data_IF_568330583958
#
_entry.id   IF_568330583958
#
_cell.length_a   1.000
_cell.length_b   1.000
_cell.length_c   1.000
_cell.angle_alpha   90.00
_cell.angle_beta   90.00
_cell.angle_gamma   90.00
#
_symmetry.space_group_name_H-M   'P 1'
#
loop_
_entity.id
_entity.type
_entity.pdbx_description
1 polymer ?
#
# COMPACT_ATOMS: atom_id res chain seq x y z
N UNK A 1 19.24 5.93 19.82
CA UNK A 1 18.41 5.99 19.57
C UNK A 1 18.76 5.84 17.81
N UNK A 2 19.16 6.57 16.94
CA UNK A 2 19.00 6.28 15.64
C UNK A 2 20.02 5.25 15.08
N UNK A 3 20.71 4.63 15.61
CA UNK A 3 21.91 3.79 15.45
C UNK A 3 20.33 2.45 15.57
N UNK A 4 19.85 2.36 16.41
CA UNK A 4 18.86 1.35 16.60
C UNK A 4 17.00 1.39 16.01
N UNK A 5 16.67 2.56 15.44
CA UNK A 5 16.22 2.87 13.94
C UNK A 5 16.40 2.23 12.70
N UNK A 6 17.91 2.64 12.51
CA UNK A 6 18.53 2.12 11.44
C UNK A 6 18.60 0.54 11.14
N UNK A 7 18.93 0.29 12.41
CA UNK A 7 18.66 -1.49 12.28
C UNK A 7 17.59 -1.90 11.98
N UNK A 8 16.76 -1.56 12.77
CA UNK A 8 15.07 -2.05 12.91
C UNK A 8 14.76 -1.81 11.49
N UNK A 9 15.27 -0.72 10.31
CA UNK A 9 14.33 -0.27 8.80
C UNK A 9 15.33 -1.32 8.20
N UNK A 10 16.03 -1.92 8.31
CA UNK A 10 17.22 -2.70 8.08
C UNK A 10 16.71 -3.86 7.85
N UNK A 11 15.93 -4.62 9.12
CA UNK A 11 15.60 -6.17 9.29
C UNK A 11 14.13 -6.01 8.56
N UNK A 12 13.34 -4.70 8.61
CA UNK A 12 12.23 -4.56 8.06
C UNK A 12 12.04 -4.65 6.61
N UNK A 13 13.54 -3.89 5.84
CA UNK A 13 13.01 -3.85 4.59
C UNK A 13 13.93 -5.23 3.65
N UNK A 14 15.11 -5.87 4.91
CA UNK A 14 15.31 -7.44 4.24
C UNK A 14 14.04 -8.00 4.70
N UNK A 15 13.20 -8.24 5.30
CA UNK A 15 11.86 -8.72 5.39
C UNK A 15 10.07 -8.28 4.24
N UNK A 16 11.00 -7.38 3.93
CA UNK A 16 9.71 -6.84 2.69
C UNK A 16 10.17 -7.52 1.24
N UNK A 17 9.66 -8.06 0.56
CA UNK A 17 9.33 -8.51 -0.63
C UNK A 17 8.82 -7.16 -1.91
N UNK A 18 9.61 -7.11 -2.64
CA UNK A 18 9.21 -6.32 -3.72
C UNK A 18 8.70 -7.10 -5.38
N UNK A 19 8.23 -6.77 -5.86
CA UNK A 19 7.37 -8.03 -7.01
C UNK A 19 7.38 -6.55 -7.79
N UNK A 20 7.72 -7.06 -9.02
CA UNK A 20 7.42 -6.64 -10.39
C UNK A 20 8.47 -4.82 -10.18
N UNK A 21 8.32 -4.48 -11.40
CA UNK A 21 9.01 -2.61 -11.28
C UNK A 21 8.71 -1.95 -10.20
N UNK A 22 9.55 -1.23 -9.16
CA UNK A 22 9.13 -0.17 -8.59
C UNK A 22 9.85 0.97 -9.08
N UNK A 23 9.17 2.28 -9.74
CA UNK A 23 9.69 3.33 -10.13
C UNK A 23 9.63 4.17 -8.78
N UNK A 24 10.28 5.55 -8.53
CA UNK A 24 9.83 6.41 -7.44
C UNK A 24 8.58 7.00 -8.10
N UNK A 25 7.85 7.61 -7.46
CA UNK A 25 6.20 8.18 -7.45
C UNK A 25 6.64 9.55 -7.44
N UNK A 26 5.34 10.30 -8.06
CA UNK A 26 5.67 11.21 -8.15
C UNK A 26 4.96 12.05 -6.49
N UNK A 27 4.88 13.30 -6.05
CA UNK A 27 4.87 13.86 -5.09
C UNK A 27 2.84 13.96 -5.24
N UNK A 28 2.33 13.96 -5.91
CA UNK A 28 0.83 13.81 -6.00
C UNK A 28 1.10 12.44 -5.96
N UNK A 29 -0.15 11.67 -5.10
CA UNK A 29 -0.45 10.39 -4.38
C UNK A 29 -1.70 10.07 -4.14
N UNK A 30 -2.44 9.64 -4.66
CA UNK A 30 -4.03 8.68 -4.07
C UNK A 30 -3.83 7.27 -3.65
N UNK A 31 -4.24 7.16 -2.56
CA UNK A 31 -4.30 6.07 -1.56
C UNK A 31 -5.82 5.54 -1.78
N UNK A 32 -6.09 4.53 -2.33
CA UNK A 32 -7.75 3.74 -2.35
C UNK A 32 -7.06 2.67 -1.55
N UNK A 33 -7.70 2.55 0.04
CA UNK A 33 -7.48 1.64 1.21
C UNK A 33 -9.17 0.48 0.85
N UNK A 34 -8.75 -1.02 0.65
CA UNK A 34 -9.31 -1.76 0.08
C UNK A 34 -9.56 -2.67 1.39
N UNK A 35 -8.56 -2.32 2.39
CA UNK A 35 -9.06 -3.37 3.47
C UNK A 35 -10.21 -2.91 4.51
N UNK A 36 -10.77 -4.58 4.98
CA UNK A 36 -11.65 -4.50 5.50
C UNK A 36 -11.31 -3.73 7.12
N UNK A 37 -12.12 -2.74 7.33
CA UNK A 37 -11.90 -2.00 9.03
C UNK A 37 -12.25 -3.26 9.89
N UNK A 38 -11.71 -3.62 11.00
CA UNK A 38 -12.41 -4.23 12.00
C UNK A 38 -13.76 -3.62 12.57
N UNK A 39 -14.20 -4.20 12.59
CA UNK A 39 -15.89 -4.31 13.79
C UNK A 39 -15.60 -3.15 15.11
N UNK A 40 -16.54 -2.60 15.00
CA UNK A 40 -16.43 -1.47 16.22
C UNK A 40 -16.00 -2.11 17.36
N UNK A 41 -15.95 -3.32 17.68
CA UNK A 41 -15.19 -4.22 19.19
C UNK A 41 -13.77 -4.20 18.83
N UNK A 42 -12.81 -3.83 17.85
CA UNK A 42 -11.55 -3.63 18.37
C UNK A 42 -10.73 -2.88 18.41
N UNK A 43 -11.56 -1.69 18.63
CA UNK A 43 -11.19 0.25 18.62
C UNK A 43 -10.22 0.32 17.38
N UNK A 44 -9.94 1.82 17.73
CA UNK A 44 -9.12 2.40 15.87
C UNK A 44 -7.88 2.05 16.09
N UNK A 45 -7.44 1.29 15.26
CA UNK A 45 -6.29 1.24 14.76
C UNK A 45 -5.62 1.59 14.21
N UNK A 46 -4.52 3.18 14.29
CA UNK A 46 -3.75 3.83 13.98
C UNK A 46 -3.43 3.40 12.66
N UNK A 47 -3.45 4.17 11.43
CA UNK A 47 -3.22 3.90 9.97
C UNK A 47 -1.82 4.32 9.85
N UNK A 48 -0.99 4.08 10.11
CA UNK A 48 0.27 3.78 9.76
C UNK A 48 1.05 4.15 8.69
N UNK A 49 0.71 3.30 7.26
CA UNK A 49 0.81 3.75 6.49
C UNK A 49 0.66 5.03 5.77
N UNK A 50 -1.15 5.25 5.97
CA UNK A 50 -1.13 6.72 5.70
C UNK A 50 -0.53 7.89 6.63
N UNK A 51 -0.13 7.43 7.62
CA UNK A 51 0.25 8.91 8.43
C UNK A 51 2.16 8.84 7.99
N UNK A 52 2.98 7.70 7.63
CA UNK A 52 3.98 7.96 7.17
C UNK A 52 4.32 8.32 5.63
N UNK A 53 2.87 8.29 5.07
CA UNK A 53 2.78 8.23 3.49
C UNK A 53 2.71 10.12 3.41
N UNK A 54 1.92 10.46 3.90
CA UNK A 54 1.83 11.85 4.50
C UNK A 54 2.72 12.99 4.35
N UNK A 55 3.68 12.31 4.94
CA UNK A 55 5.33 12.79 5.50
C UNK A 55 6.14 13.24 4.41
N UNK A 56 5.83 12.17 3.34
CA UNK A 56 6.45 12.65 1.60
C UNK A 56 5.77 12.59 0.26
N UNK A 57 4.39 12.76 0.55
CA UNK A 57 3.53 13.00 -0.68
C UNK A 57 2.36 13.56 0.04
N UNK A 58 2.11 14.32 -1.16
CA UNK A 58 0.63 15.62 -1.25
C UNK A 58 -0.53 13.86 -1.10
N UNK A 59 -0.89 13.55 -0.14
CA UNK A 59 -1.53 12.16 0.01
C UNK A 59 -3.12 12.92 -0.38
N UNK A 60 -3.87 12.36 -1.05
CA UNK A 60 -5.19 11.75 -0.93
C UNK A 60 -5.79 10.56 -0.44
N UNK A 61 -6.60 10.05 0.59
CA UNK A 61 -6.94 9.01 0.83
C UNK A 61 -8.21 8.58 0.81
N UNK A 62 -9.06 7.82 -0.15
CA UNK A 62 -10.41 7.27 0.19
C UNK A 62 -10.68 6.12 0.35
N UNK A 63 -10.97 5.55 1.43
CA UNK A 63 -11.72 4.31 2.16
C UNK A 63 -12.75 4.04 1.28
N UNK A 64 -12.40 2.78 0.49
CA UNK A 64 -13.62 1.82 -0.39
C UNK A 64 -14.25 0.53 0.44
N UNK A 65 -13.50 0.00 1.53
CA UNK A 65 -13.61 -1.33 1.56
C UNK A 65 -13.50 -1.88 0.23
N UNK A 66 -13.55 -2.95 0.63
CA UNK A 66 -13.21 -4.77 -0.39
C UNK A 66 -14.04 -4.71 -1.66
N UNK A 67 -15.23 -3.44 -1.39
CA UNK A 67 -16.28 -4.07 -3.28
C UNK A 67 -15.47 -3.72 -4.03
N UNK A 68 -14.89 -4.09 -4.99
CA UNK A 68 -14.47 -4.06 -6.34
C UNK A 68 -14.70 -2.50 -6.97
N UNK A 69 -16.04 -2.38 -7.51
CA UNK A 69 -17.11 -1.47 -8.07
C UNK A 69 -16.23 0.41 -6.82
N UNK A 70 -16.83 0.13 -6.03
CA UNK A 70 -16.53 1.53 -5.29
C UNK A 70 -14.83 1.41 -5.09
N UNK A 71 -13.95 0.96 -5.74
CA UNK A 71 -12.54 0.77 -5.70
C UNK A 71 -12.29 1.09 -7.46
N UNK A 72 -12.95 0.83 -7.82
CA UNK A 72 -12.71 0.95 -9.71
C UNK A 72 -13.28 2.66 -9.68
N UNK A 73 -14.20 2.66 -9.14
CA UNK A 73 -14.86 4.18 -9.53
C UNK A 73 -14.33 5.11 -8.77
N UNK A 74 -13.69 5.16 -8.15
CA UNK A 74 -12.70 6.53 -7.50
C UNK A 74 -11.40 6.21 -8.38
N UNK A 75 -10.75 5.24 -8.65
CA UNK A 75 -9.62 5.04 -9.56
C UNK A 75 -10.01 6.00 -10.72
N UNK A 76 -10.99 5.80 -11.07
CA UNK A 76 -11.22 6.54 -12.59
C UNK A 76 -11.38 7.84 -12.25
N UNK A 77 -11.63 8.86 -11.09
CA UNK A 77 -11.01 9.82 -10.35
C UNK A 77 -10.04 10.38 -10.22
N UNK A 78 -8.94 9.65 -9.89
CA UNK A 78 -7.35 9.71 -9.60
C UNK A 78 -7.29 10.44 -11.05
N UNK A 79 -6.46 11.86 -11.09
CA UNK A 79 -6.04 12.23 -12.16
C UNK A 79 -4.82 11.10 -12.69
N UNK A 80 -4.31 10.93 -13.83
CA UNK A 80 -3.29 10.09 -14.46
C UNK A 80 -1.64 10.65 -14.16
N UNK A 81 -1.43 12.00 -13.59
CA UNK A 81 -0.66 12.72 -13.11
C UNK A 81 -0.37 12.37 -11.71
N UNK A 82 -1.46 11.80 -10.82
CA UNK A 82 -1.16 11.42 -9.40
C UNK A 82 -0.63 9.79 -9.55
N UNK A 83 0.14 9.40 -8.74
CA UNK A 83 0.43 8.21 -8.28
C UNK A 83 -0.92 7.50 -7.81
N UNK A 84 -0.67 5.91 -7.74
CA UNK A 84 -2.10 5.19 -7.01
C UNK A 84 -1.35 4.43 -6.53
N UNK A 85 -2.01 4.32 -5.09
CA UNK A 85 -1.79 3.14 -4.29
C UNK A 85 -2.79 2.68 -3.52
N UNK A 86 -2.42 1.43 -3.79
CA UNK A 86 -3.52 0.58 -3.00
C UNK A 86 -3.14 -0.15 -1.84
N UNK A 87 -3.90 0.25 -1.03
CA UNK A 87 -3.51 -0.60 0.79
C UNK A 87 -4.69 -1.81 0.88
N UNK A 88 -4.09 -3.35 1.11
CA UNK A 88 -4.35 -4.50 1.32
C UNK A 88 -3.63 -5.24 2.48
N UNK A 89 -4.68 -6.61 3.16
CA UNK A 89 -4.00 -7.01 3.64
C UNK A 89 -4.68 -8.90 3.80
N UNK A 90 -5.48 -8.93 2.96
CA UNK A 90 -5.93 -10.09 2.73
C UNK A 90 -5.69 -10.43 0.92
N UNK A 91 -4.62 -10.86 0.62
CA UNK A 91 -4.30 -10.93 -0.68
C UNK A 91 -4.07 -12.60 -1.19
N UNK A 92 -3.53 -13.05 -0.11
CA UNK A 92 -3.38 -14.61 -0.07
C UNK A 92 -4.46 -15.48 -0.39
N UNK A 93 -5.66 -15.21 -0.49
CA UNK A 93 -6.49 -16.02 -0.47
C UNK A 93 -7.35 -15.10 -1.27
N UNK A 94 -8.69 -16.45 -2.32
CA UNK A 94 -9.31 -15.47 -3.56
C UNK A 94 -10.40 -14.70 -2.31
N UNK A 95 -10.81 -13.49 -2.39
CA UNK A 95 -12.09 -12.90 -2.36
C UNK A 95 -11.97 -11.57 -2.37
N UNK A 96 -12.94 -10.30 -1.78
CA UNK A 96 -13.48 -9.05 -2.56
C UNK A 96 -11.97 -8.29 -2.48
N UNK A 97 -11.09 -8.51 -1.32
CA UNK A 97 -9.97 -6.98 -1.40
C UNK A 97 -9.02 -7.75 -2.58
N UNK A 98 -8.68 -9.03 -3.08
CA UNK A 98 -7.92 -9.37 -4.32
C UNK A 98 -8.89 -9.28 -5.52
N UNK A 99 -9.90 -8.84 -5.51
CA UNK A 99 -10.82 -8.79 -6.96
C UNK A 99 -10.60 -7.17 -6.81
N UNK A 100 -10.86 -6.69 -6.29
CA UNK A 100 -10.85 -4.85 -5.99
C UNK A 100 -9.37 -4.63 -6.58
N UNK A 101 -8.14 -5.24 -5.87
CA UNK A 101 -6.65 -5.07 -6.89
C UNK A 101 -6.53 -5.46 -8.14
N UNK A 102 -6.97 -6.48 -8.78
CA UNK A 102 -7.30 -7.21 -9.73
C UNK A 102 -8.08 -6.23 -10.91
N UNK A 103 -9.27 -5.61 -10.79
CA UNK A 103 -9.84 -4.59 -11.27
C UNK A 103 -9.11 -3.14 -11.24
N UNK A 104 -8.89 -3.09 -10.22
CA UNK A 104 -7.76 -1.65 -10.22
C UNK A 104 -6.45 -1.60 -10.46
N UNK A 105 -5.60 -2.98 -11.04
CA UNK A 105 -4.79 -2.82 -11.70
C UNK A 105 -4.83 -3.14 -13.43
N UNK A 106 -6.28 -4.06 -13.57
CA UNK A 106 -6.70 -4.32 -15.20
C UNK A 106 -6.92 -2.18 -15.89
N UNK A 107 -7.34 -1.45 -14.86
CA UNK A 107 -7.44 0.07 -15.25
C UNK A 107 -6.44 0.97 -14.82
N UNK A 108 -5.67 0.69 -13.95
CA UNK A 108 -4.10 0.99 -13.67
C UNK A 108 -3.02 0.31 -13.81
N UNK A 109 -2.43 0.00 -14.43
CA UNK A 109 -1.50 -0.98 -14.77
C UNK A 109 0.01 -0.57 -14.25
N UNK A 110 0.08 0.88 -14.17
CA UNK A 110 0.74 1.48 -13.03
C UNK A 110 0.85 1.58 -11.76
N UNK A 111 -0.26 1.28 -10.79
CA UNK A 111 -0.31 1.50 -9.56
C UNK A 111 0.60 0.61 -8.83
N UNK A 112 0.77 1.00 -7.49
CA UNK A 112 1.76 -0.04 -6.51
C UNK A 112 0.38 -0.73 -5.73
N UNK A 113 0.67 -1.92 -5.19
CA UNK A 113 0.05 -2.35 -4.10
C UNK A 113 1.08 -2.91 -3.04
N UNK A 114 0.37 -1.71 -1.97
CA UNK A 114 0.87 -2.72 -0.23
C UNK A 114 0.42 -3.67 0.35
N UNK A 115 0.29 -4.39 0.43
CA UNK A 115 0.01 -5.73 0.76
C UNK A 115 0.73 -5.79 2.11
N UNK A 116 -0.23 -5.40 3.35
CA UNK A 116 0.09 -5.53 4.79
C UNK A 116 -0.16 -6.71 5.70
N UNK A 117 -0.72 -7.86 5.30
CA UNK A 117 -1.06 -9.52 5.28
C UNK A 117 0.03 -10.27 4.77
N UNK A 118 -0.15 -11.62 4.55
CA UNK A 118 0.70 -12.73 3.90
C UNK A 118 0.70 -12.22 2.91
N UNK A 119 1.91 -12.73 2.25
CA UNK A 119 2.36 -12.85 0.95
C UNK A 119 1.08 -13.30 -0.06
N UNK A 120 0.94 -12.39 -1.24
CA UNK A 120 -0.27 -12.86 -1.95
C UNK A 120 0.60 -13.67 -3.36
N UNK A 121 -0.30 -14.27 -4.10
CA UNK A 121 0.32 -14.91 -5.52
C UNK A 121 1.06 -13.77 -6.08
N UNK A 122 2.06 -14.01 -7.26
CA UNK A 122 2.43 -12.60 -8.05
C UNK A 122 1.36 -12.43 -8.77
N UNK A 123 1.02 -10.76 -8.92
CA UNK A 123 -0.02 -10.12 -9.66
C UNK A 123 0.74 -9.69 -11.07
N UNK A 124 0.02 -8.45 -11.67
CA UNK A 124 0.61 -7.90 -13.44
C UNK A 124 1.19 -6.66 -12.83
N UNK A 125 1.40 -5.96 -11.76
CA UNK A 125 1.64 -4.52 -11.15
C UNK A 125 2.73 -4.92 -10.16
N UNK A 126 2.92 -3.59 -9.55
CA UNK A 126 4.29 -3.73 -8.36
C UNK A 126 3.46 -3.63 -7.29
N UNK A 127 4.10 -4.68 -6.79
CA UNK A 127 3.41 -5.36 -5.49
C UNK A 127 4.72 -5.40 -3.85
N UNK A 128 4.28 -4.51 -2.83
CA UNK A 128 5.18 -5.06 -1.84
C UNK A 128 4.42 -5.62 -0.63
N UNK A 129 5.00 -6.52 -0.53
CA UNK A 129 4.40 -7.72 0.41
C UNK A 129 5.61 -7.57 2.19
N UNK A 130 4.59 -6.30 2.82
CA UNK A 130 5.06 -6.13 4.08
C UNK A 130 5.37 -7.18 5.42
N UNK A 131 4.54 -8.24 5.47
CA UNK A 131 4.01 -9.20 5.97
C UNK A 131 3.85 -8.65 7.79
N UNK A 132 3.18 -7.28 7.70
CA UNK A 132 2.83 -6.74 9.01
C UNK A 132 2.53 -4.72 8.78
N UNK A 133 1.85 -4.49 9.50
CA UNK A 133 1.51 -3.10 9.43
C UNK A 133 2.07 -2.48 11.12
N UNK A 134 3.35 -2.01 11.15
CA UNK A 134 4.25 -1.35 11.86
C UNK A 134 4.60 0.19 10.98
N UNK A 135 4.84 1.12 12.38
CA UNK A 135 5.42 2.47 11.75
C UNK A 135 6.85 2.21 11.63
N UNK A 136 7.83 1.25 11.35
CA UNK A 136 8.94 1.33 11.11
C UNK A 136 8.81 0.56 9.66
N UNK A 137 7.63 -0.13 9.25
CA UNK A 137 7.21 -0.90 7.84
C UNK A 137 7.30 0.29 7.33
N UNK A 138 5.92 1.07 7.86
CA UNK A 138 5.36 2.08 6.58
C UNK A 138 6.39 2.92 6.60
N UNK A 139 7.25 3.35 7.26
CA UNK A 139 8.18 4.34 6.65
C UNK A 139 9.14 3.66 5.67
N UNK A 140 9.32 2.15 5.93
CA UNK A 140 10.25 1.71 4.78
C UNK A 140 9.43 1.44 3.16
N UNK A 141 8.32 1.31 3.43
CA UNK A 141 7.59 1.71 2.62
C UNK A 141 7.27 2.90 1.39
N UNK A 142 7.30 3.99 2.76
CA UNK A 142 7.48 5.41 2.33
C UNK A 142 9.12 5.53 1.50
N UNK A 143 9.87 4.65 1.79
CA UNK A 143 11.43 5.15 1.56
C UNK A 143 11.88 4.28 0.16
N UNK A 144 10.88 2.92 0.04
CA UNK A 144 10.72 2.29 -1.41
C UNK A 144 10.19 3.58 -2.45
N UNK A 145 8.98 3.34 -1.86
CA UNK A 145 8.14 4.78 -2.94
C UNK A 145 8.89 5.94 -2.98
N UNK A 146 9.92 6.33 -2.40
CA UNK A 146 10.25 8.34 -2.84
C UNK A 146 11.71 7.67 -3.58
N UNK A 147 11.66 6.28 -3.87
CA UNK A 147 13.30 5.93 -4.36
C UNK A 147 14.51 5.85 -3.45
N UNK A 148 14.51 5.66 -2.38
CA UNK A 148 15.52 5.77 -1.32
C UNK A 148 15.73 4.10 -1.10
N UNK A 149 17.14 3.65 -1.52
CA UNK A 149 17.36 2.64 -1.23
C UNK A 149 17.73 2.80 0.28
N UNK A 150 17.00 1.99 1.50
CA UNK A 150 17.33 1.70 2.72
C UNK A 150 18.70 1.07 2.92
#
# INVERSE_FOLDING_TARGET
MAAQDANSRRIVRAAIEVRGELAPLPRALTVIDVRDRPNFAEGPRPDVFCTELASAFDLTRVVTGSAPGAATDTALTVPASSALVVLADRLAVPGPQRDAVYALAALRPDLVTVNSGLAAPAGGTALIDCLGASAVTARVVRDLLVGVSA
#
